data_IF_357260911442
#
_entry.id   IF_357260911442
#
_cell.length_a   1.000
_cell.length_b   1.000
_cell.length_c   1.000
_cell.angle_alpha   90.00
_cell.angle_beta   90.00
_cell.angle_gamma   90.00
#
_symmetry.space_group_name_H-M   'P 1'
#
loop_
_entity.id
_entity.type
_entity.pdbx_description
1 polymer ?
#
# COMPACT_ATOMS: atom_id res chain seq x y z
N UNK A 1 20.35 7.90 6.61
CA UNK A 1 19.61 7.69 7.88
C UNK A 1 20.32 7.18 8.83
N UNK A 2 20.60 7.91 9.99
CA UNK A 2 21.52 7.85 10.46
C UNK A 2 21.55 6.86 11.89
N UNK A 3 20.74 5.89 11.93
CA UNK A 3 19.99 5.70 13.10
C UNK A 3 20.62 3.83 13.52
N UNK A 4 22.00 4.07 12.52
CA UNK A 4 22.49 2.69 12.67
C UNK A 4 23.97 1.80 13.53
N UNK A 5 24.24 2.93 14.20
CA UNK A 5 25.27 2.59 15.20
C UNK A 5 24.40 2.01 16.47
N UNK A 6 23.40 2.41 16.60
CA UNK A 6 22.77 1.76 17.86
C UNK A 6 22.76 -0.09 17.66
N UNK A 7 21.99 -0.54 18.96
CA UNK A 7 21.63 -2.46 18.59
C UNK A 7 20.52 -2.24 18.02
N UNK A 8 20.11 -2.96 17.88
CA UNK A 8 18.81 -3.97 17.12
C UNK A 8 17.61 -3.26 17.80
N UNK A 9 17.93 -3.19 18.70
CA UNK A 9 16.09 -3.16 19.48
C UNK A 9 16.29 -1.17 19.53
N UNK A 10 17.35 -0.77 19.63
CA UNK A 10 17.40 0.75 19.67
C UNK A 10 16.95 1.42 17.92
N UNK A 11 17.46 0.63 17.39
CA UNK A 11 17.92 0.50 15.84
C UNK A 11 16.33 0.51 15.39
N UNK A 12 15.39 -0.73 15.64
CA UNK A 12 13.91 -0.45 15.44
C UNK A 12 13.42 0.32 15.93
N UNK A 13 13.18 0.51 17.17
CA UNK A 13 12.80 1.81 18.15
C UNK A 13 12.79 2.95 16.92
N UNK A 14 14.08 3.53 16.77
CA UNK A 14 14.13 4.48 16.09
C UNK A 14 13.92 4.70 14.70
N UNK A 15 13.94 3.64 13.79
CA UNK A 15 12.85 3.65 12.29
C UNK A 15 11.99 3.69 13.00
N UNK A 16 11.13 3.05 13.47
CA UNK A 16 9.65 3.24 13.88
C UNK A 16 9.84 5.25 14.29
N UNK A 17 10.03 5.35 14.69
CA UNK A 17 9.55 7.18 15.27
C UNK A 17 10.49 7.59 14.00
N UNK A 18 11.35 7.52 13.55
CA UNK A 18 11.26 7.87 11.72
C UNK A 18 10.34 8.02 11.00
N UNK A 19 10.12 6.56 11.02
CA UNK A 19 8.67 6.16 10.08
C UNK A 19 7.59 7.39 10.46
N UNK A 20 7.06 6.94 11.39
CA UNK A 20 6.27 7.63 12.43
C UNK A 20 6.16 9.52 11.64
N UNK A 21 7.32 10.02 12.25
CA UNK A 21 7.58 11.90 11.67
C UNK A 21 7.28 11.58 10.04
N UNK A 22 8.16 10.64 9.49
CA UNK A 22 8.18 10.72 8.23
C UNK A 22 6.55 10.58 7.81
N UNK A 23 6.07 9.92 7.82
CA UNK A 23 4.14 9.79 7.58
C UNK A 23 3.79 11.08 7.93
N UNK A 24 4.12 11.41 9.10
CA UNK A 24 3.39 13.06 9.09
C UNK A 24 3.63 14.33 8.85
N UNK A 25 4.92 14.16 8.58
CA UNK A 25 5.22 15.38 8.23
C UNK A 25 5.00 15.74 6.08
N UNK A 26 4.98 13.74 5.36
CA UNK A 26 4.81 14.17 4.11
C UNK A 26 3.42 13.86 4.00
N UNK A 27 3.02 13.16 4.85
CA UNK A 27 1.00 12.94 4.46
C UNK A 27 0.63 13.36 5.51
N UNK A 28 0.10 14.79 5.75
CA UNK A 28 -0.77 15.01 6.68
C UNK A 28 -2.02 14.49 7.17
N UNK A 29 -2.51 14.06 8.37
CA UNK A 29 -3.97 12.93 8.19
C UNK A 29 -4.66 13.48 7.88
N UNK A 30 -5.46 14.88 8.28
CA UNK A 30 -6.55 15.70 8.12
C UNK A 30 -6.50 16.05 6.13
N UNK A 31 -5.76 16.44 5.95
CA UNK A 31 -5.16 16.51 4.37
C UNK A 31 -5.33 15.54 3.32
N UNK A 32 -4.38 14.57 3.96
CA UNK A 32 -4.58 13.13 3.55
C UNK A 32 -5.66 12.26 3.24
N UNK A 33 -6.12 12.07 4.49
CA UNK A 33 -7.98 11.81 4.69
C UNK A 33 -8.32 12.35 3.59
N UNK A 34 -8.72 13.69 3.42
CA UNK A 34 -9.55 14.18 2.55
C UNK A 34 -9.53 13.74 1.03
N UNK A 35 -8.19 14.05 0.94
CA UNK A 35 -7.56 13.50 -0.63
C UNK A 35 -7.81 12.53 -0.97
N UNK A 36 -7.74 11.38 -0.20
CA UNK A 36 -7.99 9.66 -0.09
C UNK A 36 -9.30 9.83 -0.69
N UNK A 37 -10.23 10.44 -0.01
CA UNK A 37 -11.68 10.41 -0.13
C UNK A 37 -12.15 10.99 -1.41
N UNK A 38 -11.63 12.25 -1.67
CA UNK A 38 -12.10 12.62 -3.03
C UNK A 38 -11.71 11.85 -4.09
N UNK A 39 -10.54 11.45 -4.31
CA UNK A 39 -9.96 10.59 -5.06
C UNK A 39 -10.01 8.99 -5.59
N UNK A 40 -11.10 8.51 -4.19
CA UNK A 40 -11.65 7.34 -4.27
C UNK A 40 -10.77 6.15 -3.68
N UNK A 41 -9.47 7.02 -2.97
CA UNK A 41 -8.24 5.75 -2.39
C UNK A 41 -7.56 5.44 -3.48
N UNK A 42 -7.66 6.44 -4.54
CA UNK A 42 -6.60 5.84 -6.29
C UNK A 42 -5.12 6.08 -5.65
N UNK A 43 -4.15 5.28 -5.67
CA UNK A 43 -2.78 5.26 -5.73
C UNK A 43 -1.92 6.27 -6.87
N UNK A 44 -1.77 6.20 -7.75
CA UNK A 44 -1.51 7.37 -8.84
C UNK A 44 -1.89 8.47 -8.47
N UNK A 45 -3.18 8.85 -7.94
CA UNK A 45 -3.66 10.35 -8.23
C UNK A 45 -3.07 11.10 -6.68
N UNK A 46 -3.12 10.04 -5.83
CA UNK A 46 -2.60 10.65 -4.26
C UNK A 46 -1.18 10.77 -4.61
N UNK A 47 -0.27 10.02 -5.70
CA UNK A 47 1.44 10.19 -5.68
C UNK A 47 1.35 11.49 -6.32
N UNK A 48 0.78 12.28 -7.63
CA UNK A 48 0.63 13.41 -8.18
C UNK A 48 0.52 13.92 -7.03
N UNK A 49 -0.53 14.08 -5.85
CA UNK A 49 -0.04 15.52 -4.83
C UNK A 49 0.97 15.20 -4.00
N UNK A 50 1.07 13.67 -3.38
CA UNK A 50 2.40 13.48 -2.43
C UNK A 50 3.27 13.32 -3.13
N UNK A 51 4.04 13.76 -4.29
CA UNK A 51 5.13 13.17 -4.93
C UNK A 51 5.96 12.78 -4.58
N UNK A 52 6.26 12.90 -3.00
CA UNK A 52 7.59 13.19 -2.80
C UNK A 52 7.67 12.17 -1.40
N UNK A 53 6.49 11.49 -1.10
CA UNK A 53 6.12 10.13 -0.50
C UNK A 53 6.59 9.02 -1.49
N UNK A 54 7.09 8.11 -0.63
CA UNK A 54 6.69 6.96 -2.07
C UNK A 54 5.57 6.48 -2.03
N UNK A 55 5.34 5.29 -2.84
CA UNK A 55 3.85 4.95 -3.33
C UNK A 55 3.94 3.84 -1.91
N UNK A 56 4.80 2.97 -1.68
CA UNK A 56 4.24 2.41 -0.24
C UNK A 56 4.27 2.89 0.88
N UNK A 57 4.54 4.04 0.94
CA UNK A 57 4.09 4.96 2.05
C UNK A 57 2.49 5.60 2.22
N UNK A 58 2.68 6.11 0.76
CA UNK A 58 1.11 6.05 0.53
C UNK A 58 -0.03 4.92 0.58
N UNK A 59 0.19 3.69 0.00
CA UNK A 59 -0.36 2.81 0.07
C UNK A 59 -0.93 2.62 1.83
N UNK A 60 0.51 2.59 2.24
CA UNK A 60 0.34 1.86 3.71
C UNK A 60 -0.64 3.30 4.61
N UNK A 61 -0.45 4.34 4.53
CA UNK A 61 -0.87 5.76 4.86
C UNK A 61 -2.61 5.06 4.69
N UNK A 62 -3.21 4.75 3.88
CA UNK A 62 -4.57 4.93 3.44
C UNK A 62 -5.20 4.14 4.49
N UNK A 63 -4.48 2.41 5.07
CA UNK A 63 -4.63 2.00 6.12
C UNK A 63 -5.46 2.14 7.19
N UNK A 64 -5.29 3.75 7.43
CA UNK A 64 -5.95 4.48 8.66
C UNK A 64 -6.99 5.42 8.67
N UNK A 65 -7.36 5.44 7.35
CA UNK A 65 -8.57 5.98 6.98
C UNK A 65 -9.98 5.71 6.53
N UNK A 66 -9.66 3.97 5.68
CA UNK A 66 -10.77 3.26 5.70
C UNK A 66 -10.25 1.94 5.66
N UNK A 67 -11.11 0.50 6.25
CA UNK A 67 -10.91 -0.57 6.59
C UNK A 67 -10.47 -0.95 4.93
N UNK A 68 -9.22 -1.74 4.74
CA UNK A 68 -8.61 -2.51 3.14
C UNK A 68 -7.55 -3.07 4.04
N UNK A 69 -6.89 -4.07 2.76
CA UNK A 69 -6.06 -4.45 2.94
C UNK A 69 -4.81 -4.32 1.78
N UNK A 70 -3.24 -3.84 2.29
CA UNK A 70 -2.83 -3.77 1.08
C UNK A 70 -1.53 -4.64 0.77
N UNK A 71 -1.15 -4.89 -0.28
CA UNK A 71 -0.45 -6.21 -0.52
C UNK A 71 0.30 -5.73 -1.27
N UNK A 72 1.86 -6.15 -1.36
CA UNK A 72 3.06 -5.26 -2.26
C UNK A 72 3.47 -6.64 -2.46
N UNK A 73 3.74 -7.09 -3.89
CA UNK A 73 4.35 -8.04 -4.74
C UNK A 73 5.76 -7.21 -5.53
N UNK A 74 6.74 -7.92 -5.29
CA UNK A 74 8.37 -7.62 -6.17
C UNK A 74 8.54 -8.56 -6.88
N UNK A 75 8.62 -8.94 -8.54
CA UNK A 75 9.08 -9.09 -8.95
C UNK A 75 7.69 -10.41 -8.83
N UNK A 76 6.48 -10.76 -8.49
CA UNK A 76 5.90 -11.53 -8.30
C UNK A 76 5.49 -12.38 -7.24
N UNK A 77 6.96 -11.64 -6.24
CA UNK A 77 7.11 -12.06 -4.46
C UNK A 77 6.20 -11.33 -3.64
N UNK A 78 5.63 -12.01 -2.81
CA UNK A 78 4.93 -11.19 -1.68
C UNK A 78 6.36 -9.93 -0.49
N UNK A 79 6.14 -9.05 -0.68
CA UNK A 79 7.12 -8.24 -0.03
C UNK A 79 6.47 -7.99 1.47
N UNK A 80 5.37 -7.18 1.31
CA UNK A 80 4.34 -6.92 2.44
C UNK A 80 2.81 -7.06 2.31
N UNK A 81 2.43 -7.03 3.28
CA UNK A 81 0.50 -7.27 3.60
C UNK A 81 0.57 -6.72 5.05
N UNK A 82 -0.10 -5.67 4.83
CA UNK A 82 -0.99 -5.09 5.73
C UNK A 82 -2.62 -4.72 5.71
N UNK A 83 -3.73 -5.44 6.81
CA UNK A 83 -4.71 -4.88 7.00
C UNK A 83 -5.29 -3.80 8.18
N UNK A 84 -6.30 -2.96 7.92
CA UNK A 84 -6.69 -2.53 9.27
C UNK A 84 -7.86 -2.60 9.21
N UNK A 85 -8.50 -3.66 9.23
CA UNK A 85 -9.49 -4.74 9.24
C UNK A 85 -9.63 -5.34 10.79
N UNK A 86 -10.63 -5.07 11.44
CA UNK A 86 -10.64 -5.24 13.06
C UNK A 86 -10.90 -7.25 13.19
N UNK A 87 -10.92 -7.81 11.94
CA UNK A 87 -10.73 -8.90 12.06
C UNK A 87 -9.70 -9.92 11.47
N UNK A 88 -9.06 -11.30 11.65
CA UNK A 88 -8.06 -11.41 10.80
C UNK A 88 -8.56 -11.79 9.57
N UNK A 89 -7.79 -11.34 8.75
CA UNK A 89 -7.80 -11.39 7.27
C UNK A 89 -7.66 -12.61 6.04
N UNK A 90 -7.83 -13.11 5.53
CA UNK A 90 -7.03 -14.28 4.89
C UNK A 90 -5.55 -14.09 4.27
N UNK A 91 -4.58 -15.07 4.27
CA UNK A 91 -3.19 -14.56 3.66
C UNK A 91 -3.28 -14.23 2.18
N UNK A 92 -4.75 -14.61 1.32
CA UNK A 92 -4.96 -14.56 0.20
C UNK A 92 -6.50 -14.59 -0.31
N UNK A 93 -6.61 -13.54 -1.04
CA UNK A 93 -7.90 -14.00 -1.51
C UNK A 93 -7.88 -14.53 -3.46
N UNK A 94 -8.33 -14.93 -4.04
CA UNK A 94 -8.09 -15.68 -5.27
C UNK A 94 -8.13 -14.63 -6.29
N UNK A 95 -8.77 -13.42 -5.83
CA UNK A 95 -9.35 -12.48 -6.65
C UNK A 95 -7.59 -11.90 -6.57
N UNK A 96 -6.83 -11.79 -5.96
CA UNK A 96 -5.85 -10.98 -5.46
C UNK A 96 -5.00 -11.64 -6.89
N UNK A 97 -4.57 -12.79 -6.50
CA UNK A 97 -3.68 -13.96 -7.04
C UNK A 97 -4.13 -13.03 -9.00
N UNK A 98 -5.32 -13.30 -9.21
CA UNK A 98 -5.59 -12.55 -10.68
C UNK A 98 -5.44 -11.46 -11.05
N UNK A 99 -5.93 -10.87 -10.20
CA UNK A 99 -5.29 -9.25 -10.33
C UNK A 99 -3.91 -9.08 -10.10
N UNK A 100 -2.97 -9.88 -9.42
CA UNK A 100 -1.30 -9.62 -9.26
C UNK A 100 -1.23 -9.67 -11.00
N UNK A 101 -1.97 -11.44 -11.70
CA UNK A 101 -1.47 -11.34 -12.97
C UNK A 101 -1.70 -10.89 -14.21
N UNK A 102 -2.74 -9.79 -14.20
CA UNK A 102 -3.49 -9.03 -14.93
C UNK A 102 -2.39 -7.65 -14.83
N UNK A 103 -2.40 -7.34 -14.07
CA UNK A 103 -1.55 -6.37 -13.75
C UNK A 103 0.00 -6.33 -14.19
N UNK A 104 0.19 -7.55 -13.92
CA UNK A 104 2.03 -7.51 -14.57
C UNK A 104 1.98 -7.58 -15.50
N UNK A 105 0.90 -8.49 -16.46
CA UNK A 105 1.09 -8.46 -17.71
C UNK A 105 0.51 -7.57 -18.49
N UNK A 106 -0.60 -6.37 -17.98
CA UNK A 106 -0.95 -5.33 -19.03
C UNK A 106 0.12 -4.24 -18.85
N UNK A 107 0.59 -4.19 -17.53
CA UNK A 107 1.16 -2.49 -16.84
C UNK A 107 0.65 -1.92 -16.45
N UNK A 108 -0.71 -2.08 -16.43
CA UNK A 108 -1.21 -0.87 -15.60
C UNK A 108 -2.44 -1.09 -14.87
N UNK A 109 -3.24 -0.36 -14.16
CA UNK A 109 -4.49 -0.05 -13.53
C UNK A 109 -5.15 -1.65 -13.68
N UNK A 110 -5.66 -2.47 -12.93
CA UNK A 110 -6.82 -3.36 -12.84
C UNK A 110 -7.47 -3.42 -11.97
N UNK A 111 -8.73 -3.37 -11.98
CA UNK A 111 -9.70 -3.43 -10.96
C UNK A 111 -10.53 -4.28 -10.99
N UNK A 112 -10.78 -5.41 -10.40
CA UNK A 112 -11.51 -6.82 -10.14
C UNK A 112 -12.65 -7.05 -9.14
N UNK A 113 -13.74 -7.44 -9.16
CA UNK A 113 -14.84 -7.32 -7.90
C UNK A 113 -15.39 -8.93 -8.46
N UNK A 114 -15.48 -9.35 -7.18
CA UNK A 114 -16.56 -10.84 -6.74
C UNK A 114 -17.44 -10.61 -6.08
N UNK A 115 -17.47 -11.81 -5.21
CA UNK A 115 -19.08 -11.79 -4.12
C UNK A 115 -18.24 -11.46 -2.52
N UNK A 116 -16.89 -12.05 -2.88
CA UNK A 116 -16.28 -11.74 -1.43
C UNK A 116 -15.28 -10.23 -1.45
N UNK A 117 -15.00 -9.93 -2.46
CA UNK A 117 -13.88 -8.86 -2.37
C UNK A 117 -13.77 -8.24 -3.93
N UNK A 118 -13.23 -6.83 -3.96
CA UNK A 118 -13.18 -5.82 -4.88
C UNK A 118 -11.35 -5.55 -4.54
N UNK A 119 -10.72 -5.91 -5.45
CA UNK A 119 -9.23 -5.84 -5.71
C UNK A 119 -9.44 -4.94 -6.83
N UNK A 120 -7.87 -3.86 -6.30
CA UNK A 120 -7.22 -2.59 -7.19
C UNK A 120 -6.27 -2.82 -7.42
N UNK A 121 -5.59 -3.37 -8.72
CA UNK A 121 -4.13 -3.48 -8.52
C UNK A 121 -3.37 -1.91 -9.47
N UNK A 122 -2.59 -1.40 -8.93
CA UNK A 122 -1.52 -0.52 -9.85
C UNK A 122 0.13 -1.28 -9.63
N UNK A 123 0.41 -0.62 -11.30
CA UNK A 123 2.09 -1.08 -11.22
C UNK A 123 2.56 -0.09 -10.85
N UNK A 124 3.72 -0.03 -10.11
CA UNK A 124 4.83 0.83 -9.89
C UNK A 124 6.69 0.07 -10.55
N UNK A 125 6.36 0.16 -11.74
CA UNK A 125 7.47 -0.36 -12.65
C UNK A 125 8.67 0.11 -12.97
N UNK A 126 9.75 -0.35 -12.59
CA UNK A 126 11.34 -0.03 -12.46
C UNK A 126 11.70 -0.71 -13.59
N UNK A 127 13.03 -0.38 -13.91
CA UNK A 127 13.76 -1.16 -15.43
C UNK A 127 13.88 -2.18 -15.17
N UNK A 128 14.17 -2.69 -13.93
CA UNK A 128 14.53 -4.70 -13.72
C UNK A 128 13.83 -4.80 -12.43
N UNK A 129 12.79 -4.07 -11.91
CA UNK A 129 11.79 -4.04 -10.83
C UNK A 129 10.45 -3.94 -11.18
N UNK A 130 9.45 -5.06 -10.92
CA UNK A 130 8.39 -4.81 -11.20
C UNK A 130 7.71 -5.35 -9.98
N UNK A 131 7.05 -3.77 -9.24
CA UNK A 131 6.38 -3.75 -8.25
C UNK A 131 4.76 -4.16 -8.96
N UNK A 132 4.16 -4.72 -8.03
CA UNK A 132 2.71 -4.43 -8.00
C UNK A 132 1.90 -4.06 -6.55
N UNK A 133 1.09 -3.01 -6.47
CA UNK A 133 0.58 -2.69 -5.13
C UNK A 133 -1.24 -3.59 -5.11
N UNK A 134 -1.50 -3.94 -4.28
CA UNK A 134 -2.95 -4.54 -4.41
C UNK A 134 -3.63 -3.27 -3.13
N UNK A 135 -4.63 -2.94 -3.61
CA UNK A 135 -5.53 -2.48 -2.54
C UNK A 135 -6.79 -3.47 -2.43
N UNK A 136 -7.43 -4.61 -1.47
CA UNK A 136 -8.15 -5.45 -1.35
C UNK A 136 -9.04 -4.52 -0.10
N UNK A 137 -10.78 -4.47 -0.76
CA UNK A 137 -11.44 -4.84 0.19
C UNK A 137 -12.23 -6.00 0.30
N UNK A 138 -12.63 -6.20 1.70
CA UNK A 138 -13.62 -7.61 1.82
C UNK A 138 -15.11 -6.81 1.93
N UNK A 139 -15.84 -7.83 1.22
CA UNK A 139 -17.37 -7.22 1.16
C UNK A 139 -18.02 -8.29 2.13
N UNK A 140 -19.03 -7.53 2.77
CA UNK A 140 -19.77 -8.39 3.97
C UNK A 140 -20.58 -9.19 3.62
#
# INVERSE_FOLDING_TARGET
>A
MAAYSFGRVEEAHLEGASNLMAINLLLPGEWFKRDAEVSGFDLPRLKKTYFTASHELIAFRMLEFRPMIVTIFDNGSLYKRKSSYPFTVRPSYPLESQCLRDVTLRGEKVSLKDEETNVVGWPVFREDWKRVILRTEVRD
#
